data_IF_221024878110
#
_entry.id   IF_221024878110
#
_cell.length_a   1.000
_cell.length_b   1.000
_cell.length_c   1.000
_cell.angle_alpha   90.00
_cell.angle_beta   90.00
_cell.angle_gamma   90.00
#
_symmetry.space_group_name_H-M   'P 1'
#
loop_
_entity.id
_entity.type
_entity.pdbx_description
1 polymer ?
#
# COMPACT_ATOMS: atom_id res chain seq x y z
N UNK A 1 17.31 19.91 8.29
CA UNK A 1 17.72 18.70 7.88
C UNK A 1 17.05 17.34 8.02
N UNK A 2 16.27 17.29 7.06
CA UNK A 2 15.01 16.15 7.16
C UNK A 2 15.75 14.91 6.32
N UNK A 3 16.74 14.40 5.54
CA UNK A 3 16.92 13.68 4.95
C UNK A 3 15.75 12.17 5.23
N UNK A 4 14.28 12.77 4.85
CA UNK A 4 13.54 11.78 4.89
C UNK A 4 13.50 10.40 4.14
N UNK A 5 13.72 9.53 5.05
CA UNK A 5 13.70 8.13 4.62
C UNK A 5 13.31 7.99 3.47
N UNK A 6 14.07 7.26 2.36
CA UNK A 6 13.61 7.06 1.17
C UNK A 6 12.71 5.75 0.99
N UNK A 7 12.54 4.91 1.62
CA UNK A 7 11.68 4.12 2.48
C UNK A 7 10.98 3.84 3.51
N UNK A 8 10.56 5.47 3.83
CA UNK A 8 9.14 5.56 5.16
C UNK A 8 7.87 5.41 4.54
N UNK A 9 7.91 4.12 5.43
CA UNK A 9 6.28 3.62 4.98
C UNK A 9 5.10 4.87 4.87
N UNK A 10 5.45 5.45 5.91
CA UNK A 10 4.32 6.96 5.58
C UNK A 10 3.42 7.53 3.96
N UNK A 11 4.78 7.43 4.18
CA UNK A 11 5.50 8.12 2.00
C UNK A 11 4.52 6.90 0.93
N UNK A 12 5.18 5.91 1.12
CA UNK A 12 4.95 4.92 0.65
C UNK A 12 3.43 4.72 0.44
N UNK A 13 2.84 4.12 1.57
CA UNK A 13 1.27 4.23 2.03
C UNK A 13 0.99 5.24 1.38
N UNK A 14 0.64 6.67 1.81
CA UNK A 14 0.35 8.40 0.99
C UNK A 14 0.12 7.93 -0.33
N UNK A 15 1.34 7.31 -1.06
CA UNK A 15 1.57 7.43 -2.99
C UNK A 15 0.75 6.48 -3.13
N UNK A 16 0.16 5.15 -2.58
CA UNK A 16 -0.54 4.42 -3.08
C UNK A 16 -1.83 4.47 -2.90
N UNK A 17 -2.73 4.95 -1.64
CA UNK A 17 -3.45 5.10 -0.99
C UNK A 17 -3.86 6.48 -2.47
N UNK A 18 -3.52 7.50 -2.33
CA UNK A 18 -3.97 8.60 -3.42
C UNK A 18 -3.34 7.65 -5.06
N UNK A 19 -3.46 6.92 -5.24
CA UNK A 19 -3.41 6.06 -6.73
C UNK A 19 -4.94 5.57 -6.71
N UNK A 20 -5.12 4.80 -5.62
CA UNK A 20 -6.03 3.93 -5.90
C UNK A 20 -7.81 5.11 -5.90
N UNK A 21 -7.38 6.12 -5.00
CA UNK A 21 -8.70 7.06 -4.62
C UNK A 21 -8.66 7.52 -6.15
N UNK A 22 -7.06 8.69 -7.08
CA UNK A 22 -7.60 8.82 -7.93
C UNK A 22 -8.12 7.81 -9.16
N UNK A 23 -8.05 6.73 -8.99
CA UNK A 23 -8.20 5.32 -10.39
C UNK A 23 -9.73 5.02 -9.92
N UNK A 24 -10.28 5.17 -8.56
CA UNK A 24 -11.53 4.72 -8.26
C UNK A 24 -12.56 6.38 -8.62
N UNK A 25 -11.59 7.41 -8.93
CA UNK A 25 -12.10 8.70 -9.03
C UNK A 25 -12.31 9.06 -10.62
N UNK A 26 -11.73 8.38 -11.33
CA UNK A 26 -11.49 9.27 -12.63
C UNK A 26 -11.76 7.46 -13.38
N UNK A 27 -11.95 6.96 -13.73
CA UNK A 27 -12.14 6.25 -15.08
C UNK A 27 -11.22 7.19 -16.35
N UNK A 28 -9.76 6.50 -16.12
CA UNK A 28 -8.99 6.58 -17.86
C UNK A 28 -8.59 8.07 -17.71
N UNK A 29 -7.44 8.30 -17.28
CA UNK A 29 -6.32 8.58 -18.56
C UNK A 29 -4.62 8.55 -18.41
N UNK A 30 -4.08 7.83 -19.09
CA UNK A 30 -2.67 7.21 -19.06
C UNK A 30 -1.85 8.03 -19.29
N UNK A 31 -1.10 9.18 -19.70
CA UNK A 31 -0.05 9.82 -20.14
C UNK A 31 1.13 10.29 -19.47
N UNK A 32 2.07 9.52 -20.38
CA UNK A 32 3.57 9.26 -20.01
C UNK A 32 3.92 10.18 -20.44
N UNK A 33 5.32 10.33 -19.97
CA UNK A 33 6.31 10.79 -20.07
C UNK A 33 7.16 12.21 -19.47
N UNK A 34 9.10 12.38 -19.30
CA UNK A 34 10.32 11.42 -19.23
C UNK A 34 11.05 12.43 -19.16
N UNK A 35 12.09 11.52 -18.52
CA UNK A 35 13.21 12.45 -17.92
C UNK A 35 14.15 13.56 -18.77
N UNK A 36 14.93 14.25 -18.03
CA UNK A 36 16.23 14.55 -18.47
C UNK A 36 17.32 15.09 -17.41
N UNK A 37 18.35 14.84 -17.54
CA UNK A 37 19.97 14.97 -15.95
C UNK A 37 20.39 16.09 -15.79
N UNK A 38 21.18 15.89 -14.99
CA UNK A 38 22.52 15.57 -15.25
C UNK A 38 23.49 15.41 -13.35
N UNK A 39 24.26 14.39 -13.32
CA UNK A 39 25.64 14.04 -13.14
C UNK A 39 25.96 15.09 -11.71
N UNK A 40 25.62 15.26 -10.38
CA UNK A 40 25.77 15.37 -9.53
C UNK A 40 24.76 14.21 -8.81
N UNK A 41 23.37 13.46 -9.82
CA UNK A 41 22.42 12.69 -9.83
C UNK A 41 22.58 11.27 -10.04
N UNK A 42 23.49 10.51 -10.19
CA UNK A 42 23.56 9.54 -10.72
C UNK A 42 23.24 8.52 -9.71
N UNK A 43 23.49 8.45 -8.20
CA UNK A 43 23.11 7.93 -6.97
C UNK A 43 21.50 8.34 -6.26
N UNK A 44 21.74 9.57 -7.16
CA UNK A 44 20.09 10.18 -6.52
C UNK A 44 18.68 9.78 -7.78
N UNK A 45 19.17 9.27 -8.71
CA UNK A 45 18.54 9.11 -9.93
C UNK A 45 18.19 7.92 -10.19
N UNK A 46 19.42 7.08 -9.60
CA UNK A 46 18.98 5.37 -9.48
C UNK A 46 18.19 5.13 -8.04
N UNK A 47 18.59 5.94 -7.23
CA UNK A 47 17.38 6.05 -6.78
C UNK A 47 16.02 6.64 -6.31
N UNK A 48 15.80 7.96 -7.42
CA UNK A 48 14.24 8.29 -7.64
C UNK A 48 14.31 6.70 -8.83
N UNK A 49 14.19 6.82 -9.42
CA UNK A 49 14.21 5.28 -10.28
C UNK A 49 13.65 4.15 -9.27
N UNK A 50 14.54 3.68 -8.51
CA UNK A 50 14.24 2.66 -7.66
C UNK A 50 12.83 2.92 -6.96
N UNK A 51 12.62 4.04 -6.55
CA UNK A 51 11.60 4.99 -6.18
C UNK A 51 10.19 4.71 -6.95
N UNK A 52 10.65 5.37 -7.83
CA UNK A 52 9.49 4.99 -9.16
C UNK A 52 9.41 3.90 -9.70
N UNK A 53 10.10 2.82 -9.42
CA UNK A 53 10.13 1.42 -9.67
C UNK A 53 9.04 0.33 -8.82
N UNK A 54 9.63 0.82 -7.31
CA UNK A 54 8.57 0.08 -6.24
C UNK A 54 6.77 0.59 -6.09
N UNK A 55 7.16 2.14 -6.81
CA UNK A 55 5.55 2.46 -6.47
C UNK A 55 4.82 1.82 -7.46
N UNK A 56 5.08 1.90 -8.89
CA UNK A 56 4.73 1.70 -9.81
C UNK A 56 4.60 0.03 -9.73
N UNK A 57 5.41 -0.55 -9.27
CA UNK A 57 5.34 -2.60 -9.03
C UNK A 57 4.57 -2.55 -8.29
N UNK A 58 4.33 -1.99 -6.96
CA UNK A 58 3.33 -2.24 -5.71
C UNK A 58 1.49 -1.83 -6.70
N UNK A 59 1.53 -1.25 -7.40
CA UNK A 59 0.77 -0.59 -8.24
C UNK A 59 0.08 -1.80 -8.99
N UNK A 60 1.34 -1.97 -9.82
CA UNK A 60 0.82 -3.48 -10.39
C UNK A 60 0.29 -4.64 -9.89
N UNK A 61 1.31 -5.43 -8.60
CA UNK A 61 0.59 -6.40 -7.96
C UNK A 61 -0.51 -5.82 -7.27
N UNK A 62 -1.15 -4.79 -6.86
CA UNK A 62 -2.10 -4.69 -6.13
C UNK A 62 -2.93 -4.58 -7.06
N UNK A 63 -2.75 -4.26 -8.12
CA UNK A 63 -4.05 -4.19 -9.54
C UNK A 63 -4.54 -5.94 -9.75
N UNK A 64 -3.32 -6.55 -9.91
CA UNK A 64 -3.46 -8.03 -10.39
C UNK A 64 -3.96 -8.55 -8.83
N UNK A 65 -3.75 -8.05 -7.81
CA UNK A 65 -4.63 -8.91 -6.32
C UNK A 65 -5.98 -8.71 -6.33
N UNK A 66 -6.58 -7.14 -6.63
CA UNK A 66 -7.98 -6.71 -6.94
C UNK A 66 -8.46 -7.30 -7.84
N UNK A 67 -7.57 -7.88 -9.17
CA UNK A 67 -8.71 -8.44 -9.90
C UNK A 67 -8.74 -10.17 -9.78
N UNK A 68 -8.11 -10.45 -8.79
CA UNK A 68 -8.23 -11.76 -8.68
C UNK A 68 -9.12 -11.95 -7.80
N UNK A 69 -8.95 -11.19 -6.41
CA UNK A 69 -9.66 -11.22 -5.05
C UNK A 69 -10.39 -10.02 -4.01
N UNK A 70 -11.17 -9.21 -5.62
CA UNK A 70 -12.25 -8.68 -5.10
C UNK A 70 -13.06 -8.88 -4.37
N UNK A 71 -14.12 -10.16 -4.55
CA UNK A 71 -15.12 -10.50 -3.40
C UNK A 71 -14.54 -10.81 -2.23
N UNK A 72 -13.50 -11.40 -1.57
CA UNK A 72 -12.63 -11.34 -0.65
C UNK A 72 -12.45 -10.46 -0.08
N UNK A 73 -11.85 -9.47 -1.26
CA UNK A 73 -11.51 -8.24 -0.13
C UNK A 73 -12.54 -7.43 0.18
N UNK A 74 -13.45 -7.13 -0.32
CA UNK A 74 -15.19 -6.38 -0.03
C UNK A 74 -15.72 -7.05 0.91
N UNK A 75 -15.50 -8.21 1.39
CA UNK A 75 -16.06 -8.68 2.71
C UNK A 75 -15.62 -8.42 3.58
N UNK A 76 -14.16 -8.25 3.65
CA UNK A 76 -13.03 -7.85 4.83
C UNK A 76 -13.64 -6.54 5.07
N UNK A 77 -13.73 -5.34 3.96
CA UNK A 77 -14.68 -4.10 4.39
C UNK A 77 -15.53 -3.63 4.60
N UNK A 78 -16.72 -4.58 4.41
CA UNK A 78 -17.73 -4.75 4.84
C UNK A 78 -17.80 -5.25 6.44
N UNK A 79 -17.32 -5.86 6.84
CA UNK A 79 -16.82 -6.08 8.15
C UNK A 79 -16.73 -5.01 9.16
N UNK A 80 -15.69 -3.52 8.41
CA UNK A 80 -15.37 -2.24 8.99
C UNK A 80 -16.04 -1.56 9.28
N UNK A 81 -17.64 -1.63 8.13
CA UNK A 81 -18.98 -0.34 7.93
C UNK A 81 -19.35 -0.95 8.97
N UNK A 82 -19.71 -1.67 9.50
CA UNK A 82 -20.62 -2.28 10.50
C UNK A 82 -20.49 -1.31 12.29
N UNK A 83 -19.22 -0.64 12.09
CA UNK A 83 -18.42 -0.58 13.78
C UNK A 83 -19.01 1.05 13.81
N UNK A 84 -19.05 1.06 15.47
CA UNK A 84 -19.60 2.21 15.81
C UNK A 84 -18.02 3.39 15.79
N UNK A 85 -18.34 4.29 16.04
CA UNK A 85 -17.70 5.78 15.77
C UNK A 85 -16.71 5.57 16.87
N UNK A 86 -15.31 5.79 16.53
CA UNK A 86 -14.32 6.14 17.99
C UNK A 86 -13.47 4.41 17.87
N UNK A 87 -14.16 3.32 17.00
CA UNK A 87 -13.46 2.15 16.99
C UNK A 87 -12.89 1.23 15.93
N UNK A 88 -12.74 2.46 14.79
CA UNK A 88 -12.18 1.96 13.70
C UNK A 88 -10.78 1.92 13.30
N UNK A 89 -9.37 2.45 14.71
CA UNK A 89 -8.31 2.19 14.13
C UNK A 89 -8.03 0.75 14.62
N UNK A 90 -8.59 0.34 16.30
CA UNK A 90 -8.49 -1.04 16.35
C UNK A 90 -9.44 -2.15 15.95
N UNK A 91 -10.13 -1.84 14.69
CA UNK A 91 -11.13 -2.69 14.24
C UNK A 91 -10.13 -3.09 13.25
N UNK A 92 -9.88 -1.34 12.14
CA UNK A 92 -8.34 -1.96 11.41
C UNK A 92 -7.61 -2.71 11.38
N UNK A 93 -6.69 -2.40 12.72
CA UNK A 93 -5.99 -3.38 13.28
C UNK A 93 -5.97 -5.13 13.38
N UNK A 94 -6.96 -5.07 14.16
CA UNK A 94 -7.39 -6.48 14.05
C UNK A 94 -7.97 -7.11 13.20
N UNK A 95 -8.03 -6.34 12.12
CA UNK A 95 -8.28 -7.12 10.44
C UNK A 95 -6.75 -7.46 10.09
N UNK A 96 -5.80 -6.86 10.32
CA UNK A 96 -4.37 -6.78 9.86
C UNK A 96 -4.25 -7.86 10.41
N UNK A 97 -4.11 -7.96 11.55
CA UNK A 97 -3.95 -9.00 12.86
C UNK A 97 -4.04 -10.83 11.97
N UNK A 98 -5.33 -10.48 11.77
CA UNK A 98 -5.70 -12.10 11.15
C UNK A 98 -4.88 -11.99 9.90
N UNK A 99 -4.83 -11.05 9.19
CA UNK A 99 -4.17 -11.13 7.74
C UNK A 99 -2.79 -12.24 7.59
N UNK A 100 -2.24 -11.29 8.96
CA UNK A 100 -0.77 -11.63 9.30
C UNK A 100 -0.62 -12.68 10.22
N UNK A 101 -1.61 -13.48 10.53
CA UNK A 101 -2.15 -14.18 11.45
C UNK A 101 -1.10 -15.77 11.17
N UNK A 102 -0.85 -16.49 10.25
CA UNK A 102 -0.06 -17.24 9.48
C UNK A 102 1.21 -17.01 9.38
N UNK A 103 1.90 -16.09 9.30
CA UNK A 103 2.74 -15.61 8.59
C UNK A 103 3.46 -14.27 7.97
N UNK A 104 4.26 -13.95 7.83
CA UNK A 104 4.09 -12.29 6.25
C UNK A 104 4.84 -12.61 5.21
N UNK A 105 4.26 -12.47 4.11
CA UNK A 105 4.92 -12.34 3.00
C UNK A 105 4.40 -11.11 2.19
N UNK A 106 5.56 -10.96 0.97
CA UNK A 106 4.95 -9.97 -0.15
C UNK A 106 3.56 -9.59 -0.43
N UNK A 107 3.13 -11.09 -0.62
CA UNK A 107 1.73 -10.98 -1.02
C UNK A 107 0.77 -10.37 -0.19
N UNK A 108 0.92 -11.11 1.14
CA UNK A 108 -0.04 -10.46 2.30
C UNK A 108 0.26 -9.01 2.46
N UNK A 109 1.04 -8.51 2.34
CA UNK A 109 1.87 -7.03 2.34
C UNK A 109 1.22 -6.06 1.67
N UNK A 110 0.83 -6.95 0.22
CA UNK A 110 0.16 -6.15 -0.83
C UNK A 110 -1.43 -6.36 -0.60
N UNK A 111 -1.55 -7.69 -0.10
CA UNK A 111 -3.11 -7.02 0.26
C UNK A 111 -3.89 -6.22 1.53
N UNK A 112 -2.61 -5.98 2.34
CA UNK A 112 -2.56 -5.36 3.32
C UNK A 112 -3.10 -3.28 2.78
N UNK A 113 -2.02 -3.30 1.52
CA UNK A 113 -2.12 -2.02 1.26
C UNK A 113 -3.35 -2.32 -0.09
N UNK A 114 -3.87 -3.35 -0.97
CA UNK A 114 -5.38 -3.25 -1.16
C UNK A 114 -6.57 -2.79 -0.16
N UNK A 115 -6.36 -3.57 0.96
CA UNK A 115 -7.13 -3.62 2.07
C UNK A 115 -7.58 -2.20 2.70
N UNK A 116 -6.03 -1.54 3.05
CA UNK A 116 -6.57 -0.14 3.34
C UNK A 116 -7.03 0.86 2.21
N UNK A 117 -6.72 0.85 0.80
CA UNK A 117 -7.53 1.52 -0.25
C UNK A 117 -8.53 1.16 -0.54
N UNK A 118 -9.18 0.03 -0.24
CA UNK A 118 -10.74 -0.33 -0.05
C UNK A 118 -11.33 0.36 1.03
N UNK A 119 -10.66 0.52 2.03
CA UNK A 119 -11.53 0.98 3.17
C UNK A 119 -11.95 2.39 2.74
N UNK A 120 -10.72 3.09 2.83
CA UNK A 120 -10.56 5.01 1.85
C UNK A 120 -11.77 4.95 0.96
N UNK A 121 -11.97 3.81 0.14
CA UNK A 121 -13.16 4.18 -1.38
C UNK A 121 -14.49 3.59 -0.70
N UNK A 122 -14.73 2.44 0.18
CA UNK A 122 -16.05 2.12 0.36
C UNK A 122 -16.86 2.44 1.57
N UNK A 123 -15.65 2.58 2.74
CA UNK A 123 -16.44 3.01 3.94
C UNK A 123 -16.37 4.78 4.19
N UNK A 124 -15.88 5.60 3.78
CA UNK A 124 -15.57 7.35 3.98
C UNK A 124 -16.66 7.72 2.45
N UNK A 125 -17.83 8.34 3.03
CA UNK A 125 -18.40 9.65 1.83
C UNK A 125 -17.31 9.84 1.77
N UNK A 126 -17.80 10.39 0.29
CA UNK A 126 -16.76 11.27 -1.03
C UNK A 126 -15.99 12.43 -0.47
N UNK A 127 -17.34 13.36 0.38
CA UNK A 127 -16.51 14.27 0.87
C UNK A 127 -15.43 14.19 2.29
N UNK A 128 -15.36 12.82 2.92
CA UNK A 128 -14.53 12.13 3.84
C UNK A 128 -13.72 11.86 3.43
N UNK A 129 -13.64 11.07 1.89
CA UNK A 129 -12.20 10.35 1.46
C UNK A 129 -11.12 11.08 1.83
N UNK A 130 -10.64 11.90 1.94
CA UNK A 130 -8.97 12.27 2.08
C UNK A 130 -8.71 12.43 3.50
N UNK A 131 -9.42 13.03 4.84
CA UNK A 131 -9.62 12.84 6.07
C UNK A 131 -9.72 10.91 6.46
N UNK A 132 -10.21 10.63 6.02
CA UNK A 132 -9.96 8.69 5.59
C UNK A 132 -8.83 8.65 5.39
N UNK A 133 -8.29 9.23 4.48
CA UNK A 133 -6.88 8.51 3.48
C UNK A 133 -6.18 8.75 4.67
N UNK A 134 -6.16 9.93 5.02
CA UNK A 134 -5.17 10.25 5.83
C UNK A 134 -4.88 9.52 7.50
N UNK A 135 -6.03 9.06 7.93
CA UNK A 135 -6.41 8.31 8.88
C UNK A 135 -5.56 7.03 9.03
N UNK A 136 -6.40 6.09 7.70
CA UNK A 136 -5.68 5.14 7.42
C UNK A 136 -4.13 4.96 6.82
N UNK A 137 -3.86 6.51 6.00
CA UNK A 137 -2.10 6.06 6.03
C UNK A 137 -1.21 6.11 7.05
N UNK A 138 -1.77 6.59 8.36
CA UNK A 138 -1.18 6.71 9.82
C UNK A 138 -1.83 5.48 10.58
N UNK A 139 -2.51 4.93 10.61
CA UNK A 139 -2.94 3.30 11.24
C UNK A 139 -1.44 2.41 10.00
N UNK A 140 -1.82 2.53 8.78
CA UNK A 140 -0.82 1.71 7.96
C UNK A 140 0.56 1.83 8.32
N UNK A 141 0.80 2.94 8.31
CA UNK A 141 2.35 3.12 9.05
C UNK A 141 2.84 2.96 10.09
N UNK A 142 2.57 3.00 10.75
CA UNK A 142 2.29 2.66 12.44
C UNK A 142 2.66 0.86 12.39
N UNK A 143 1.67 0.16 11.50
CA UNK A 143 1.34 -1.02 11.16
C UNK A 143 2.98 -1.54 10.84
N UNK A 144 3.55 -0.92 9.78
CA UNK A 144 4.43 -0.91 8.77
C UNK A 144 5.75 -0.96 9.40
N UNK A 145 5.80 0.03 10.82
CA UNK A 145 7.03 0.33 11.47
C UNK A 145 6.96 -0.18 12.89
N UNK A 146 6.29 -1.22 13.30
CA UNK A 146 5.60 -1.94 14.86
C UNK A 146 5.65 -3.38 14.10
N UNK A 147 4.87 -3.90 13.91
CA UNK A 147 4.59 -5.59 13.83
C UNK A 147 4.97 -6.11 12.34
N UNK A 148 5.25 -5.19 11.51
CA UNK A 148 5.53 -5.96 9.70
C UNK A 148 7.40 -5.17 10.05
N UNK A 149 7.85 -4.02 10.70
CA UNK A 149 9.20 -3.71 10.31
C UNK A 149 10.38 -4.70 10.16
N UNK A 150 10.02 -5.51 11.54
CA UNK A 150 11.77 -6.67 11.85
C UNK A 150 11.16 -7.58 10.33
N UNK A 151 10.39 -8.08 9.84
CA UNK A 151 10.21 -8.93 8.76
C UNK A 151 10.43 -8.32 7.52
N UNK A 152 10.27 -7.16 7.36
CA UNK A 152 10.70 -5.89 6.73
C UNK A 152 12.48 -6.09 6.48
N UNK A 153 12.75 -5.71 7.34
CA UNK A 153 14.06 -5.56 7.23
C UNK A 153 14.89 -6.42 7.19
N UNK A 154 14.68 -8.18 7.91
CA UNK A 154 15.06 -9.51 7.50
C UNK A 154 14.74 -9.69 5.88
N UNK A 155 13.74 -9.24 5.39
CA UNK A 155 13.58 -9.64 4.06
C UNK A 155 14.55 -8.67 2.96
N UNK A 156 15.14 -7.73 3.33
CA UNK A 156 16.10 -6.95 2.53
C UNK A 156 15.38 -5.75 2.53
N UNK A 157 14.15 -5.13 2.92
CA UNK A 157 13.95 -4.13 3.18
C UNK A 157 12.86 -3.94 1.61
N UNK A 158 12.23 -2.69 1.86
CA UNK A 158 11.41 -2.09 0.25
C UNK A 158 12.53 -2.16 -1.00
N UNK A 159 13.94 -2.18 -0.69
CA UNK A 159 15.05 -1.94 -1.44
C UNK A 159 15.13 -3.39 -2.57
N UNK A 160 14.85 -4.56 -2.00
CA UNK A 160 14.88 -6.02 -2.29
C UNK A 160 13.18 -6.50 -3.07
N UNK A 161 12.35 -5.78 -2.70
CA UNK A 161 11.07 -5.95 -3.27
C UNK A 161 10.84 -6.05 -4.74
N UNK A 162 10.51 -7.19 -5.23
CA UNK A 162 10.44 -7.33 -6.42
C UNK A 162 8.97 -8.13 -7.13
N UNK A 163 8.58 -7.55 -8.36
CA UNK A 163 7.20 -7.78 -8.69
C UNK A 163 7.20 -9.22 -9.25
N UNK A 164 8.10 -9.85 -9.51
CA UNK A 164 8.58 -11.72 -9.66
C UNK A 164 8.26 -12.45 -8.38
N UNK A 165 8.06 -11.95 -7.54
CA UNK A 165 7.95 -13.03 -6.20
C UNK A 165 6.34 -12.65 -5.79
N UNK A 166 5.80 -11.72 -6.55
CA UNK A 166 4.29 -11.57 -6.01
C UNK A 166 3.51 -12.69 -6.60
N UNK A 167 3.45 -13.21 -8.19
CA UNK A 167 3.12 -14.15 -8.44
C UNK A 167 3.35 -15.20 -8.29
N UNK A 168 4.35 -15.90 -7.63
CA UNK A 168 4.79 -17.04 -7.18
C UNK A 168 4.50 -17.34 -5.87
N UNK A 169 4.34 -15.98 -4.84
CA UNK A 169 3.46 -16.31 -3.47
C UNK A 169 2.19 -16.07 -3.46
N UNK A 170 1.31 -15.74 -4.21
CA UNK A 170 -0.39 -15.64 -4.75
C UNK A 170 -0.63 -17.15 -4.70
N UNK A 171 -0.11 -17.80 -5.18
CA UNK A 171 -0.17 -19.15 -6.01
C UNK A 171 0.60 -20.27 -5.63
N UNK A 172 1.18 -20.31 -4.15
CA UNK A 172 1.99 -20.64 -3.39
C UNK A 172 1.17 -20.74 -1.91
N UNK A 173 -0.02 -21.56 -1.78
CA UNK A 173 -0.74 -22.54 -1.35
C UNK A 173 -0.35 -21.81 0.57
#
# INVERSE_FOLDING_TARGET
MANGNLYDNRRIVEKYLNHKLSKNGHAREFHRCRASSLDGQEEREKESSRRVTLHMALREAGDELESLYRPELAEMVKGLRATSVGTEQPRFVAVADELFRDGVNWGRVVAFFEYGAMVCVQCAPETERNACAENVARWMAEYLNGPLNDWIQENGGWRSWREELIILDLVSR
#
